data_IF_694299676746
#
_entry.id   IF_694299676746
#
_cell.length_a   1.000
_cell.length_b   1.000
_cell.length_c   1.000
_cell.angle_alpha   90.00
_cell.angle_beta   90.00
_cell.angle_gamma   90.00
#
_symmetry.space_group_name_H-M   'P 1'
#
loop_
_entity.id
_entity.type
_entity.pdbx_description
1 polymer ?
#
# COMPACT_ATOMS: atom_id res chain seq x y z
N UNK A 1 -19.12 -2.72 5.72
CA UNK A 1 -19.46 -1.06 5.36
C UNK A 1 -18.82 -0.07 4.65
N UNK A 2 -17.51 0.07 4.86
CA UNK A 2 -16.78 0.53 4.28
C UNK A 2 -16.02 0.31 3.01
N UNK A 3 -15.96 -0.88 3.03
CA UNK A 3 -15.47 -1.83 1.97
C UNK A 3 -16.51 -2.10 0.81
N UNK A 4 -17.61 -1.92 1.36
CA UNK A 4 -18.50 -2.14 0.53
C UNK A 4 -19.15 -1.74 -0.78
N UNK A 5 -18.81 -0.42 -0.25
CA UNK A 5 -19.00 0.87 -1.00
C UNK A 5 -18.10 1.30 -1.80
N UNK A 6 -16.64 0.95 -1.35
CA UNK A 6 -15.32 1.43 -2.10
C UNK A 6 -15.53 -0.06 -3.40
N UNK A 7 -16.13 -0.99 -3.52
CA UNK A 7 -16.26 -1.87 -4.25
C UNK A 7 -17.20 -1.52 -5.10
N UNK A 8 -18.20 -0.78 -4.95
CA UNK A 8 -19.43 0.04 -5.86
C UNK A 8 -19.83 0.96 -6.53
N UNK A 9 -18.05 1.56 -5.95
CA UNK A 9 -17.61 3.08 -6.48
C UNK A 9 -16.45 3.17 -7.42
N UNK A 10 -15.79 2.08 -7.24
CA UNK A 10 -14.72 1.19 -8.01
C UNK A 10 -14.98 1.14 -9.58
N UNK A 11 -15.53 1.42 -10.47
CA UNK A 11 -15.32 1.23 -11.80
C UNK A 11 -15.76 3.04 -11.94
N UNK A 12 -16.28 3.67 -11.18
CA UNK A 12 -16.36 5.10 -11.14
C UNK A 12 -14.88 5.84 -10.71
N UNK A 13 -14.70 5.41 -9.92
CA UNK A 13 -12.76 5.82 -9.51
C UNK A 13 -11.78 5.32 -11.13
N UNK A 14 -12.23 4.19 -11.38
CA UNK A 14 -11.19 3.47 -12.17
C UNK A 14 -11.17 4.66 -13.68
N UNK A 15 -12.50 5.11 -14.29
CA UNK A 15 -12.82 5.78 -15.01
C UNK A 15 -12.70 7.26 -14.86
N UNK A 16 -12.43 7.78 -13.59
CA UNK A 16 -12.19 8.98 -13.02
C UNK A 16 -10.32 9.01 -13.15
N UNK A 17 -9.82 8.07 -13.01
CA UNK A 17 -8.13 7.60 -12.68
C UNK A 17 -7.74 7.82 -14.39
N UNK A 18 -8.21 8.07 -15.07
CA UNK A 18 -7.53 8.71 -17.10
C UNK A 18 -7.89 9.50 -17.03
N UNK A 19 -8.09 10.56 -16.01
CA UNK A 19 -8.21 11.97 -16.51
C UNK A 19 -7.26 12.75 -15.57
N UNK A 20 -6.20 13.12 -16.30
CA UNK A 20 -4.52 14.01 -15.36
C UNK A 20 -5.55 15.14 -14.72
N UNK A 21 -6.74 15.65 -14.94
CA UNK A 21 -7.19 17.27 -14.55
C UNK A 21 -7.57 16.76 -12.93
N UNK A 22 -8.18 15.17 -13.27
CA UNK A 22 -8.43 15.18 -11.51
C UNK A 22 -7.46 14.47 -10.59
N UNK A 23 -6.29 13.80 -11.49
CA UNK A 23 -5.10 13.54 -10.35
C UNK A 23 -4.41 14.49 -9.85
N UNK A 24 -4.49 16.08 -10.77
CA UNK A 24 -3.55 17.27 -10.28
C UNK A 24 -5.06 17.63 -8.94
N UNK A 25 -6.23 17.40 -8.63
CA UNK A 25 -7.40 17.69 -7.67
C UNK A 25 -7.07 16.84 -6.45
N UNK A 26 -6.69 15.47 -7.07
CA UNK A 26 -5.97 14.62 -6.25
C UNK A 26 -5.35 14.75 -5.38
N UNK A 27 -3.81 15.00 -5.82
CA UNK A 27 -2.73 16.06 -5.47
C UNK A 27 -2.77 16.94 -4.51
N UNK A 28 -4.25 17.46 -4.59
CA UNK A 28 -4.45 18.93 -4.37
C UNK A 28 -4.56 18.55 -2.90
N UNK A 29 -4.98 17.68 -2.43
CA UNK A 29 -5.29 16.87 -1.06
C UNK A 29 -4.14 15.54 -0.57
N UNK A 30 -3.26 16.44 0.47
CA UNK A 30 -1.83 15.83 0.66
C UNK A 30 -1.93 14.31 1.01
N UNK A 31 -2.92 13.91 0.85
CA UNK A 31 -3.41 12.33 1.47
C UNK A 31 -2.10 11.20 1.05
N UNK A 32 -1.24 10.70 1.63
CA UNK A 32 -0.43 9.43 0.72
C UNK A 32 -1.20 8.18 0.39
N UNK A 33 -0.76 7.75 -0.75
CA UNK A 33 -1.32 6.28 -1.15
C UNK A 33 -1.20 5.63 -0.70
N UNK A 34 -1.81 4.01 -1.10
CA UNK A 34 -1.91 3.25 -0.29
C UNK A 34 0.10 2.63 -0.48
N UNK A 35 0.56 2.67 -1.28
CA UNK A 35 1.92 2.31 -1.87
C UNK A 35 3.07 3.21 -0.79
N UNK A 36 2.26 4.41 -0.48
CA UNK A 36 3.37 5.05 0.64
C UNK A 36 3.10 4.71 2.06
N UNK A 37 2.05 3.99 2.37
CA UNK A 37 1.64 4.16 3.51
C UNK A 37 3.19 3.11 4.20
N UNK A 38 3.49 2.37 3.77
CA UNK A 38 4.48 1.47 4.52
C UNK A 38 6.01 2.18 4.38
N UNK A 39 6.35 2.90 3.91
CA UNK A 39 7.23 3.86 3.36
C UNK A 39 7.29 4.69 4.78
N UNK A 40 6.14 5.19 4.93
CA UNK A 40 5.67 6.64 5.62
C UNK A 40 5.92 5.64 7.49
N UNK A 41 5.01 4.70 7.45
CA UNK A 41 5.40 4.07 8.80
C UNK A 41 6.37 3.32 9.29
N UNK A 42 7.50 3.16 8.19
CA UNK A 42 8.50 2.78 8.39
C UNK A 42 9.75 3.89 9.41
N UNK A 43 9.01 5.16 8.14
CA UNK A 43 10.22 6.77 9.29
C UNK A 43 9.19 7.02 10.51
N UNK A 44 7.94 6.55 10.30
CA UNK A 44 7.49 7.03 11.63
C UNK A 44 7.70 5.49 12.87
N UNK A 45 8.22 4.92 12.67
CA UNK A 45 8.58 3.78 13.58
C UNK A 45 9.95 4.33 13.81
N UNK A 46 11.08 4.69 12.69
CA UNK A 46 12.01 5.20 13.34
C UNK A 46 12.11 6.44 14.02
N UNK A 47 11.18 7.51 13.12
CA UNK A 47 11.07 8.80 14.60
C UNK A 47 10.47 8.64 16.33
N UNK A 48 9.92 7.71 16.42
CA UNK A 48 9.53 7.51 17.21
C UNK A 48 9.74 6.02 18.10
N UNK A 49 11.38 5.41 17.68
CA UNK A 49 12.05 4.72 18.53
C UNK A 49 12.43 5.31 19.51
N UNK A 50 12.22 4.76 20.95
CA UNK A 50 12.87 5.21 21.67
C UNK A 50 14.27 4.94 22.26
N UNK A 51 15.11 5.58 22.30
CA UNK A 51 16.78 5.80 22.27
C UNK A 51 17.30 5.84 23.98
N UNK A 52 18.14 5.39 24.33
CA UNK A 52 18.89 5.68 25.56
C UNK A 52 19.22 7.28 25.98
N UNK A 53 18.86 8.07 25.07
CA UNK A 53 19.14 9.22 25.44
C UNK A 53 17.71 10.12 25.56
N UNK A 54 16.57 9.38 25.57
CA UNK A 54 15.44 10.18 26.20
C UNK A 54 15.35 9.77 27.27
N UNK A 55 14.54 11.18 27.48
CA UNK A 55 14.16 11.33 29.09
C UNK A 55 13.06 10.19 29.46
N UNK A 56 12.69 9.63 30.65
CA UNK A 56 11.54 9.07 30.59
C UNK A 56 10.35 9.34 30.54
N UNK A 57 10.19 10.59 30.61
CA UNK A 57 9.07 11.22 30.01
C UNK A 57 8.46 11.15 28.24
N UNK A 58 9.84 11.46 27.63
CA UNK A 58 10.07 11.16 26.30
C UNK A 58 9.59 9.90 25.71
N UNK A 59 10.29 9.02 26.43
CA UNK A 59 9.72 7.07 26.34
C UNK A 59 8.58 7.15 26.14
N UNK A 60 8.05 7.46 27.05
CA UNK A 60 6.34 7.31 27.60
C UNK A 60 5.56 7.62 26.23
N UNK A 61 5.95 8.83 25.78
CA UNK A 61 5.23 9.64 24.75
C UNK A 61 5.24 8.97 23.77
N UNK A 62 6.78 8.34 23.43
CA UNK A 62 6.92 8.16 22.15
C UNK A 62 6.41 6.39 21.91
N UNK A 63 6.48 6.07 22.77
CA UNK A 63 5.83 4.40 23.23
C UNK A 63 4.23 4.21 22.85
N UNK A 64 3.39 5.37 23.96
CA UNK A 64 1.97 5.66 23.50
C UNK A 64 1.75 6.21 22.33
N UNK A 65 2.36 7.12 21.56
CA UNK A 65 1.78 7.11 20.46
C UNK A 65 2.55 6.31 18.84
N UNK A 66 3.47 5.58 19.68
CA UNK A 66 3.71 3.98 18.68
C UNK A 66 2.81 3.46 18.74
N UNK A 67 2.11 3.07 20.25
CA UNK A 67 1.30 1.77 20.09
C UNK A 67 -0.18 2.45 19.48
N UNK A 68 -0.85 3.60 19.29
CA UNK A 68 -1.75 3.97 18.71
C UNK A 68 -1.32 3.95 17.02
N UNK A 69 -1.01 4.23 16.88
CA UNK A 69 -0.43 4.40 15.48
C UNK A 69 -0.35 2.91 14.61
N UNK A 70 0.63 2.03 15.53
CA UNK A 70 0.83 0.70 14.69
C UNK A 70 -0.52 -0.01 15.11
N UNK A 71 -1.09 0.26 16.03
CA UNK A 71 -2.27 -0.64 16.35
C UNK A 71 -3.53 -0.68 14.55
N UNK A 72 -3.37 0.47 14.35
CA UNK A 72 -4.67 0.63 12.75
C UNK A 72 -3.44 -0.45 11.63
N UNK A 73 -2.45 -1.20 11.83
CA UNK A 73 -1.68 -1.55 10.90
C UNK A 73 -1.06 -2.69 11.07
N UNK A 74 -1.87 -3.61 12.33
CA UNK A 74 -1.51 -4.92 12.50
C UNK A 74 -1.83 -6.10 12.27
N UNK A 75 -3.16 -5.82 11.47
CA UNK A 75 -4.29 -6.73 10.98
C UNK A 75 -3.56 -7.01 9.09
N UNK A 76 -3.24 -8.60 9.21
CA UNK A 76 -2.34 -8.98 8.35
C UNK A 76 -3.30 -9.25 6.93
N UNK A 77 -4.20 -9.02 6.90
CA UNK A 77 -4.86 -8.88 5.19
C UNK A 77 -4.41 -7.70 4.82
N UNK A 78 -4.96 -6.40 5.90
CA UNK A 78 -4.43 -5.11 5.61
C UNK A 78 -3.01 -5.11 5.19
N UNK A 79 -1.61 -5.51 6.29
CA UNK A 79 -0.34 -5.57 6.13
C UNK A 79 -0.29 -5.82 4.38
N UNK A 80 -0.63 -6.78 4.66
CA UNK A 80 -0.27 -7.88 2.86
C UNK A 80 -0.48 -6.84 1.58
N UNK A 81 -1.92 -6.51 1.58
CA UNK A 81 -2.49 -5.77 0.92
C UNK A 81 -1.54 -4.41 0.86
N UNK A 82 -0.73 -3.69 1.86
CA UNK A 82 -0.08 -2.76 2.04
C UNK A 82 1.20 -3.06 1.58
N UNK A 83 1.71 -4.14 1.60
CA UNK A 83 2.61 -4.94 0.93
C UNK A 83 2.99 -4.83 -0.47
N UNK A 84 1.51 -6.00 -0.95
CA UNK A 84 1.16 -5.55 -2.33
C UNK A 84 1.33 -4.05 -2.92
N UNK A 85 0.55 -3.05 -2.44
CA UNK A 85 0.56 -2.28 -2.97
C UNK A 85 2.23 -1.40 -3.54
N UNK A 86 2.94 -1.21 -2.30
CA UNK A 86 4.20 -1.01 -1.90
C UNK A 86 5.45 -1.58 -2.71
N UNK A 87 4.56 -2.95 -3.54
CA UNK A 87 5.33 -3.51 -3.95
C UNK A 87 5.97 -3.26 -5.46
N UNK A 88 4.43 -3.04 -5.97
CA UNK A 88 3.89 -2.49 -7.22
C UNK A 88 4.65 -1.17 -7.46
N UNK A 89 4.96 -0.26 -6.55
CA UNK A 89 5.30 1.33 -6.18
C UNK A 89 6.88 1.24 -7.05
N UNK A 90 7.08 1.73 -8.27
CA UNK A 90 8.94 1.28 -8.66
C UNK A 90 9.98 2.22 -7.62
N UNK A 91 9.34 3.16 -6.60
CA UNK A 91 10.10 3.98 -5.92
C UNK A 91 10.52 2.94 -4.12
N UNK A 92 9.50 2.04 -4.02
CA UNK A 92 9.40 1.56 -2.87
C UNK A 92 9.65 0.27 -2.95
N UNK A 93 9.97 -0.78 -4.37
CA UNK A 93 10.19 -1.74 -4.64
C UNK A 93 11.36 -3.35 -3.78
N UNK A 94 12.12 -2.06 -3.40
CA UNK A 94 13.04 -2.99 -2.34
C UNK A 94 13.04 -2.59 -1.24
N UNK A 95 12.14 -2.05 -0.70
CA UNK A 95 11.76 -1.90 0.73
C UNK A 95 10.94 -2.91 1.70
N UNK A 96 10.49 -4.10 0.87
CA UNK A 96 9.44 -4.78 1.47
C UNK A 96 10.21 -6.40 1.45
N UNK A 97 9.93 -6.78 2.77
CA UNK A 97 10.71 -8.30 3.22
C UNK A 97 10.04 -9.05 2.21
N UNK A 98 10.99 -9.84 1.74
CA UNK A 98 10.37 -11.43 0.88
C UNK A 98 10.01 -12.00 1.62
N UNK A 99 8.57 -11.92 2.73
CA UNK A 99 7.77 -13.22 3.15
C UNK A 99 7.52 -14.37 1.94
N UNK A 100 7.66 -15.34 1.73
CA UNK A 100 7.20 -16.27 1.58
C UNK A 100 5.66 -16.10 2.24
N UNK A 101 4.48 -16.52 1.68
CA UNK A 101 3.06 -16.86 2.09
C UNK A 101 3.27 -18.48 3.14
N UNK A 102 2.96 -18.59 4.06
CA UNK A 102 3.52 -20.43 4.59
C UNK A 102 1.82 -20.42 4.34
N UNK A 103 2.15 -21.43 3.90
CA UNK A 103 0.68 -21.91 3.30
C UNK A 103 -0.15 -22.60 4.13
N UNK A 104 -1.48 -22.54 4.41
CA UNK A 104 -2.13 -23.10 5.65
C UNK A 104 -2.18 -24.82 5.06
N UNK A 105 -2.34 -25.31 6.44
CA UNK A 105 -2.64 -26.40 6.25
C UNK A 105 -3.85 -27.22 5.23
N UNK A 106 -4.29 -26.67 4.93
CA UNK A 106 -5.81 -27.01 3.83
C UNK A 106 -5.30 -26.42 2.81
N UNK A 107 -4.26 -25.88 2.05
CA UNK A 107 -3.90 -25.09 1.04
C UNK A 107 -2.54 -26.35 0.79
N UNK A 108 -1.91 -26.72 1.85
CA UNK A 108 -0.73 -27.67 1.47
C UNK A 108 -1.57 -29.08 1.08
N UNK A 109 -2.68 -29.44 1.79
CA UNK A 109 -3.80 -30.80 1.90
C UNK A 109 -4.13 -30.67 -0.11
N UNK A 110 -4.62 -29.82 -0.31
CA UNK A 110 -4.82 -29.26 -2.33
C UNK A 110 -3.89 -29.02 -2.84
N UNK A 111 -2.74 -29.18 -2.42
CA UNK A 111 -1.35 -28.07 -3.52
C UNK A 111 -1.17 -29.10 -4.61
N UNK A 112 -1.81 -30.03 -4.52
CA UNK A 112 -1.66 -31.07 -5.70
C UNK A 112 -2.53 -30.91 -6.87
N UNK A 113 -3.46 -30.96 -6.29
CA UNK A 113 -4.93 -30.84 -7.33
C UNK A 113 -4.80 -29.48 -8.01
N UNK A 114 -4.67 -28.29 -7.11
CA UNK A 114 -4.23 -27.20 -7.51
C UNK A 114 -3.30 -26.87 -8.93
N UNK A 115 -2.16 -27.90 -8.49
CA UNK A 115 -0.92 -27.90 -9.40
C UNK A 115 -1.43 -28.52 -10.94
N UNK A 116 -2.57 -29.95 -10.68
CA UNK A 116 -3.62 -30.18 -11.94
C UNK A 116 -4.10 -29.09 -12.81
N UNK A 117 -4.94 -28.49 -12.05
CA UNK A 117 -5.83 -27.67 -12.70
C UNK A 117 -5.13 -26.53 -13.87
N UNK A 118 -3.93 -25.77 -12.60
CA UNK A 118 -3.01 -24.75 -13.04
C UNK A 118 -2.06 -25.21 -14.44
N UNK A 119 -2.08 -26.43 -14.78
CA UNK A 119 -1.20 -26.70 -15.59
C UNK A 119 -2.18 -26.57 -16.92
N UNK A 120 -3.34 -27.00 -16.73
CA UNK A 120 -4.09 -26.28 -17.91
C UNK A 120 -4.55 -25.00 -18.32
N UNK A 121 -3.81 -24.03 -17.42
CA UNK A 121 -3.75 -22.24 -17.42
C UNK A 121 -2.68 -22.03 -17.39
N UNK A 122 -1.43 -22.74 -17.35
CA UNK A 122 0.00 -22.31 -17.67
C UNK A 122 0.32 -21.31 -18.62
N UNK A 123 -0.33 -21.25 -19.34
CA UNK A 123 0.30 -19.80 -20.60
C UNK A 123 0.13 -18.47 -19.60
N UNK A 124 -0.95 -18.39 -19.51
CA UNK A 124 -1.06 -16.95 -18.55
C UNK A 124 -0.15 -16.64 -17.79
N UNK A 125 0.34 -17.37 -16.55
CA UNK A 125 0.84 -17.43 -15.28
C UNK A 125 2.60 -17.37 -15.81
N UNK A 126 2.91 -18.18 -16.81
CA UNK A 126 4.14 -17.79 -17.33
C UNK A 126 4.44 -16.62 -17.57
N UNK A 127 3.72 -15.56 -18.37
CA UNK A 127 3.91 -14.39 -18.75
C UNK A 127 3.81 -13.60 -17.69
N UNK A 128 3.22 -13.39 -16.89
CA UNK A 128 2.96 -12.73 -14.97
C UNK A 128 4.19 -13.37 -14.53
N UNK A 129 4.79 -14.21 -14.24
CA UNK A 129 6.20 -14.35 -13.50
C UNK A 129 7.60 -13.87 -14.23
N UNK A 130 7.80 -13.77 -15.73
CA UNK A 130 8.37 -13.00 -16.39
C UNK A 130 8.93 -11.65 -16.37
N UNK A 131 7.19 -11.38 -16.31
CA UNK A 131 6.98 -9.60 -16.03
C UNK A 131 7.76 -9.19 -14.82
N UNK A 132 7.19 -9.93 -13.59
CA UNK A 132 7.46 -10.13 -12.19
C UNK A 132 9.55 -10.27 -12.17
N UNK A 133 9.45 -10.78 -12.87
CA UNK A 133 11.31 -11.09 -12.55
C UNK A 133 11.91 -10.08 -13.10
N UNK A 134 11.73 -9.59 -14.49
CA UNK A 134 11.94 -8.45 -15.00
C UNK A 134 11.94 -6.97 -14.42
N UNK A 135 10.92 -6.79 -13.67
CA UNK A 135 10.70 -5.82 -12.76
C UNK A 135 11.34 -5.35 -11.70
N UNK A 136 11.22 -7.53 -11.02
CA UNK A 136 12.61 -7.31 -9.39
C UNK A 136 14.27 -6.47 -10.14
N UNK A 137 14.28 -6.90 -11.01
CA UNK A 137 15.86 -6.91 -12.22
C UNK A 137 15.88 -5.22 -12.18
N UNK A 138 15.17 -4.67 -12.69
CA UNK A 138 15.04 -3.37 -12.84
C UNK A 138 15.32 -2.48 -11.36
N UNK A 139 16.40 -1.19 -11.57
CA UNK A 139 16.15 -0.64 -10.59
C UNK A 139 15.37 0.09 -9.96
N UNK A 140 15.20 0.56 -8.34
CA UNK A 140 14.46 1.75 -8.02
C UNK A 140 14.64 2.55 -8.75
N UNK A 141 13.14 3.52 -8.86
CA UNK A 141 12.91 4.81 -9.16
C UNK A 141 13.01 5.99 -8.51
N UNK A 142 13.62 7.07 -8.86
CA UNK A 142 13.65 8.48 -7.96
C UNK A 142 12.41 8.88 -6.93
N UNK A 143 12.20 9.11 -5.83
CA UNK A 143 10.83 9.66 -5.12
C UNK A 143 10.20 10.51 -6.09
N UNK A 144 11.16 11.54 -6.79
CA UNK A 144 10.36 12.51 -7.59
C UNK A 144 9.94 12.35 -9.08
N UNK A 145 9.77 10.80 -9.16
CA UNK A 145 8.85 10.47 -9.99
C UNK A 145 7.77 10.14 -10.10
N UNK A 146 6.57 10.26 -10.67
CA UNK A 146 5.31 9.89 -10.83
C UNK A 146 5.24 8.15 -11.55
N UNK A 147 4.82 7.73 -10.10
CA UNK A 147 5.02 6.08 -10.55
C UNK A 147 3.69 5.83 -11.53
N UNK A 148 2.76 6.52 -12.09
CA UNK A 148 1.79 6.32 -13.07
C UNK A 148 2.51 6.67 -14.08
N UNK A 149 3.36 7.61 -14.06
CA UNK A 149 3.86 7.62 -15.60
C UNK A 149 4.89 6.71 -15.98
N UNK A 150 5.45 6.42 -14.97
CA UNK A 150 6.68 4.91 -14.92
C UNK A 150 6.23 3.84 -15.74
N UNK A 151 4.77 3.58 -15.25
CA UNK A 151 4.47 2.32 -15.55
C UNK A 151 3.38 2.61 -17.10
N UNK A 152 3.40 3.83 -17.33
CA UNK A 152 2.55 3.85 -18.06
C UNK A 152 3.81 3.77 -19.25
N UNK A 153 4.87 4.25 -19.25
CA UNK A 153 6.55 4.01 -19.94
C UNK A 153 6.86 2.63 -20.22
N UNK A 154 6.26 2.16 -19.22
CA UNK A 154 6.92 0.63 -19.01
C UNK A 154 5.80 -0.28 -19.40
N UNK A 155 4.44 -0.50 -19.66
CA UNK A 155 3.21 -0.54 -20.45
C UNK A 155 3.39 -1.81 -21.78
N UNK A 156 4.27 -1.78 -22.50
CA UNK A 156 4.48 -2.52 -23.46
C UNK A 156 5.84 -3.71 -23.50
N UNK A 157 6.34 -2.91 -21.91
CA UNK A 157 7.40 -3.81 -21.62
C UNK A 157 7.27 -4.64 -20.55
N UNK A 158 6.43 -4.73 -19.34
CA UNK A 158 5.78 -5.01 -18.26
C UNK A 158 4.12 -5.32 -18.32
N UNK A 159 3.47 -5.41 -19.55
CA UNK A 159 2.01 -5.44 -19.66
C UNK A 159 0.99 -5.89 -18.24
N UNK A 160 1.18 -6.81 -17.97
CA UNK A 160 0.95 -7.54 -16.70
C UNK A 160 0.31 -6.98 -15.81
N UNK A 161 1.90 -5.81 -15.13
CA UNK A 161 2.44 -5.71 -13.75
C UNK A 161 1.56 -3.85 -13.89
N UNK A 162 1.91 -3.69 -15.35
CA UNK A 162 1.10 -2.23 -15.71
C UNK A 162 -0.23 -2.01 -15.34
N UNK A 163 -0.96 -2.86 -15.93
CA UNK A 163 -2.29 -3.34 -15.69
C UNK A 163 -2.45 -3.69 -14.15
N UNK A 164 -1.93 -4.21 -13.67
CA UNK A 164 -2.03 -4.32 -11.98
C UNK A 164 -2.01 -2.65 -11.12
N UNK A 165 -1.01 -2.26 -11.93
CA UNK A 165 -0.43 -1.06 -10.98
C UNK A 165 -1.50 0.13 -11.14
N UNK A 166 -2.11 0.16 -12.06
CA UNK A 166 -3.58 1.17 -11.92
C UNK A 166 -4.67 0.51 -10.79
N UNK A 167 -4.62 -0.54 -10.21
CA UNK A 167 -5.60 -0.31 -9.05
C UNK A 167 -4.69 0.09 -7.98
N UNK A 168 -3.66 0.12 -7.56
CA UNK A 168 -2.75 0.40 -6.72
C UNK A 168 -2.56 1.78 -6.12
N UNK A 169 -2.04 2.09 -7.19
CA UNK A 169 -1.11 3.51 -7.11
C UNK A 169 -2.17 4.69 -7.37
N UNK A 170 -3.36 4.47 -7.83
CA UNK A 170 -4.44 5.31 -8.02
C UNK A 170 -5.35 5.66 -6.18
N UNK A 171 -5.32 4.60 -5.79
CA UNK A 171 -5.93 4.59 -4.35
C UNK A 171 -5.20 5.39 -3.41
N UNK A 172 -6.33 6.88 -2.79
CA UNK A 172 -5.58 7.70 -2.00
C UNK A 172 -6.12 7.00 -0.77
N UNK A 173 -5.18 7.33 0.50
CA UNK A 173 -5.52 6.07 1.84
C UNK A 173 -6.33 7.74 2.24
N UNK A 174 -7.53 7.32 2.28
CA UNK A 174 -8.66 8.40 3.11
C UNK A 174 -8.58 8.07 4.34
N UNK A 175 -7.76 8.85 5.52
CA UNK A 175 -7.74 8.39 6.72
C UNK A 175 -8.88 9.75 7.45
N UNK A 176 -10.56 9.19 6.58
CA UNK A 176 -11.93 9.68 7.41
C UNK A 176 -11.87 9.05 8.84
N UNK A 177 -11.47 8.84 9.66
CA UNK A 177 -12.21 10.01 10.96
C UNK A 177 -11.17 11.30 11.56
N UNK A 178 -10.19 11.43 11.13
CA UNK A 178 -9.20 12.06 12.15
C UNK A 178 -9.53 13.11 12.03
N UNK A 179 -10.56 14.12 11.57
CA UNK A 179 -11.23 15.02 11.40
C UNK A 179 -12.21 14.73 12.71
N UNK A 180 -12.89 13.86 13.07
CA UNK A 180 -13.61 13.69 14.03
C UNK A 180 -13.00 13.70 15.03
N UNK A 181 -11.53 13.49 15.59
CA UNK A 181 -10.89 13.61 16.67
C UNK A 181 -10.48 14.85 16.97
N UNK A 182 -10.06 15.45 15.77
CA UNK A 182 -9.93 17.07 16.01
C UNK A 182 -11.30 18.02 16.10
N UNK A 183 -12.03 18.00 15.70
CA UNK A 183 -13.22 18.67 16.13
C UNK A 183 -13.86 18.11 17.57
N UNK A 184 -13.84 17.21 18.15
CA UNK A 184 -14.03 16.88 19.71
C UNK A 184 -12.97 17.30 20.15
N UNK A 185 -11.71 17.06 20.04
CA UNK A 185 -10.57 18.02 20.38
C UNK A 185 -11.10 19.82 21.12
N UNK A 186 -11.51 20.15 19.72
CA UNK A 186 -11.57 21.46 19.59
C UNK A 186 -12.77 21.88 20.61
N UNK A 187 -14.47 21.19 20.82
CA UNK A 187 -14.67 21.11 21.45
C UNK A 187 -14.78 21.41 23.03
N UNK A 188 -13.33 20.97 23.45
CA UNK A 188 -13.64 20.76 24.82
C UNK A 188 -12.28 21.77 25.06
N UNK A 189 -11.87 22.51 24.01
CA UNK A 189 -11.22 24.24 24.47
C UNK A 189 -11.67 25.38 24.45
N UNK A 190 -13.06 25.72 23.51
CA UNK A 190 -13.68 26.49 23.50
C UNK A 190 -14.58 26.64 24.59
N UNK A 191 -14.85 26.25 26.04
CA UNK A 191 -15.47 26.58 26.96
C UNK A 191 -14.45 26.84 27.87
N UNK A 192 -13.57 28.37 27.45
CA UNK A 192 -13.96 29.38 28.68
C UNK A 192 -15.22 30.18 29.23
#
# INVERSE_FOLDING_TARGET
MMMERFLEQYPAIQATSMCSRLRKSMERDRNPTLSQILPILGKLKDHFEVTDEDSMFISTIKEKIWGDISKRYQDENIRLFLEEATAIDPRFKTKIPQKRPKLSALEELFAEEDRHLNAHRGRSNGKVQKDVDLYRSLPATLTSVDPVTWWWEKRDSLPALSELSHKYLCVQASSTPSERILSTAGDTISQE
#
